data_IF_450614785834
#
_entry.id   IF_450614785834
#
_cell.length_a   1.000
_cell.length_b   1.000
_cell.length_c   1.000
_cell.angle_alpha   90.00
_cell.angle_beta   90.00
_cell.angle_gamma   90.00
#
_symmetry.space_group_name_H-M   'P 1'
#
loop_
_entity.id
_entity.type
_entity.pdbx_description
1 polymer ?
#
# COMPACT_ATOMS: atom_id res chain seq x y z
N UNK A 1 13.78 -8.22 3.71
CA UNK A 1 14.75 -8.23 3.21
C UNK A 1 14.50 -8.08 1.53
N UNK A 2 14.76 -6.78 0.81
CA UNK A 2 14.47 -6.66 -0.71
C UNK A 2 15.64 -6.03 -0.96
N UNK A 3 16.57 -6.72 -2.20
CA UNK A 3 17.18 -6.06 -2.93
C UNK A 3 16.60 -5.30 -4.05
N UNK A 4 17.05 -4.00 -4.66
CA UNK A 4 16.51 -3.67 -5.92
C UNK A 4 17.63 -3.35 -6.90
N UNK A 5 17.68 -3.50 -8.08
CA UNK A 5 18.70 -3.39 -9.33
C UNK A 5 18.11 -2.49 -10.36
N UNK A 6 16.95 -1.68 -10.13
CA UNK A 6 16.84 -1.02 -11.18
C UNK A 6 17.40 0.29 -10.78
N UNK A 7 17.86 1.01 -12.10
CA UNK A 7 18.26 2.37 -11.68
C UNK A 7 18.11 3.59 -11.47
N UNK A 8 16.69 3.52 -11.55
CA UNK A 8 15.75 4.17 -10.61
C UNK A 8 15.73 4.60 -9.65
N UNK A 9 15.55 3.03 -9.23
CA UNK A 9 15.14 2.66 -7.65
C UNK A 9 16.37 2.27 -7.23
N UNK A 10 17.89 2.40 -7.60
CA UNK A 10 18.81 1.91 -6.64
C UNK A 10 19.62 3.48 -5.88
N UNK A 11 19.05 4.69 -6.42
CA UNK A 11 19.66 6.03 -5.83
C UNK A 11 18.06 5.82 -4.42
N UNK A 12 17.06 5.19 -4.14
CA UNK A 12 16.43 5.32 -3.56
C UNK A 12 16.19 4.43 -2.68
N UNK A 13 16.40 2.88 -3.09
CA UNK A 13 16.35 1.96 -2.84
C UNK A 13 17.48 0.63 -3.13
N UNK A 14 18.52 0.58 -1.79
CA UNK A 14 19.04 -0.56 -1.66
C UNK A 14 18.57 -2.07 -1.52
N UNK A 15 18.01 -0.96 0.04
CA UNK A 15 17.37 -2.25 1.06
C UNK A 15 16.56 -1.41 1.51
N UNK A 16 15.10 -2.28 1.38
CA UNK A 16 14.27 -1.70 2.47
C UNK A 16 13.60 -2.44 3.28
N UNK A 17 13.52 -2.24 4.42
CA UNK A 17 13.12 -3.06 5.67
C UNK A 17 11.94 -2.41 6.42
N UNK A 18 10.80 -2.97 6.70
CA UNK A 18 9.99 -2.44 7.83
C UNK A 18 8.68 -2.91 7.88
N UNK A 19 7.88 -2.60 9.00
CA UNK A 19 6.27 -2.79 9.13
C UNK A 19 5.35 -3.26 7.85
N UNK A 20 5.62 -4.76 7.68
CA UNK A 20 4.76 -4.98 6.79
C UNK A 20 3.17 -5.38 7.32
N UNK A 21 2.38 -4.65 6.66
CA UNK A 21 0.63 -4.45 7.09
C UNK A 21 -0.26 -6.09 5.91
N UNK A 22 -0.56 -6.97 6.90
CA UNK A 22 -1.65 -7.82 5.96
C UNK A 22 -2.85 -7.11 5.75
N UNK A 23 -2.90 -7.25 4.15
CA UNK A 23 -4.56 -6.86 3.54
C UNK A 23 -4.70 -7.89 2.42
N UNK A 24 -5.53 -9.36 2.64
CA UNK A 24 -5.33 -10.16 2.34
C UNK A 24 -6.57 -10.50 1.10
N UNK A 25 -7.03 -9.10 1.14
CA UNK A 25 -8.54 -8.68 0.07
C UNK A 25 -7.82 -8.78 -1.43
N UNK A 26 -8.60 -9.71 -2.10
CA UNK A 26 -8.17 -9.05 -3.49
C UNK A 26 -9.28 -8.38 -4.25
N UNK A 27 -8.71 -7.71 -5.27
CA UNK A 27 -9.52 -6.23 -5.61
C UNK A 27 -9.37 -5.44 -5.07
N UNK A 28 -8.11 -5.12 -4.56
CA UNK A 28 -7.96 -3.45 -3.67
C UNK A 28 -8.09 -2.46 -4.93
N UNK A 29 -9.31 -1.61 -5.24
CA UNK A 29 -9.28 -1.04 -6.03
C UNK A 29 -8.89 0.42 -5.44
N UNK A 30 -8.71 1.38 -6.62
CA UNK A 30 -8.24 2.55 -6.36
C UNK A 30 -9.52 3.77 -5.58
N UNK A 31 -10.73 3.16 -6.03
CA UNK A 31 -11.45 4.08 -4.86
C UNK A 31 -11.46 3.93 -3.51
N UNK A 32 -11.10 2.47 -3.21
CA UNK A 32 -10.50 1.87 -1.83
C UNK A 32 -9.54 2.71 -1.35
N UNK A 33 -8.43 2.82 -2.04
CA UNK A 33 -7.46 3.12 -1.22
C UNK A 33 -7.33 5.18 -1.24
N UNK A 34 -8.19 5.67 -2.66
CA UNK A 34 -8.31 6.73 -2.45
C UNK A 34 -9.94 7.57 -3.38
N UNK A 35 -10.78 7.64 -1.95
CA UNK A 35 -12.49 8.22 -2.27
C UNK A 35 -12.05 9.10 -3.54
N UNK A 36 -13.08 9.15 -4.37
CA UNK A 36 -13.54 10.66 -5.42
C UNK A 36 -13.15 11.60 -4.90
N UNK A 37 -13.92 11.94 -4.10
CA UNK A 37 -14.00 13.56 -2.95
C UNK A 37 -12.59 13.77 -2.77
N UNK A 38 -11.76 13.34 -2.61
CA UNK A 38 -10.19 13.70 -2.65
C UNK A 38 -9.85 13.71 -3.81
N UNK A 39 -9.91 13.69 -4.76
CA UNK A 39 -9.28 13.84 -6.58
C UNK A 39 -9.13 15.33 -6.47
N UNK A 40 -10.12 16.13 -5.98
CA UNK A 40 -9.60 17.49 -6.45
C UNK A 40 -8.51 18.36 -6.34
N UNK A 41 -7.82 17.87 -5.13
CA UNK A 41 -6.17 18.24 -4.69
C UNK A 41 -5.79 17.93 -5.98
N UNK A 42 -4.47 18.96 -6.16
CA UNK A 42 -3.55 18.91 -7.13
C UNK A 42 -2.20 18.74 -6.44
N UNK A 43 -2.14 18.20 -5.04
CA UNK A 43 -1.05 18.44 -4.10
C UNK A 43 -0.88 16.78 -3.91
N UNK A 44 0.77 17.01 -3.94
CA UNK A 44 1.23 15.38 -4.00
C UNK A 44 1.28 14.82 -2.26
N UNK A 45 1.25 16.00 -1.50
CA UNK A 45 1.62 15.61 0.32
C UNK A 45 -0.43 15.81 0.33
N UNK A 46 -0.30 15.10 1.84
CA UNK A 46 -1.43 15.27 2.97
C UNK A 46 -2.63 14.49 2.45
N UNK A 47 -2.59 13.62 1.48
CA UNK A 47 -3.66 12.63 0.81
C UNK A 47 -3.37 11.28 2.10
N UNK A 48 -2.23 11.23 2.58
CA UNK A 48 -2.15 9.56 3.60
C UNK A 48 -2.99 9.57 4.81
N UNK A 49 -3.61 10.89 5.42
CA UNK A 49 -5.02 10.87 6.13
C UNK A 49 -6.40 10.65 5.14
N UNK A 50 -6.54 10.46 4.26
CA UNK A 50 -7.64 10.24 2.94
C UNK A 50 -7.08 8.44 3.00
N UNK A 51 -5.96 8.07 2.96
CA UNK A 51 -5.78 6.46 2.49
C UNK A 51 -6.69 5.34 2.90
N UNK A 52 -7.53 4.84 2.27
CA UNK A 52 -8.29 4.04 2.81
C UNK A 52 -9.59 4.65 3.91
N UNK A 53 -9.86 5.79 3.40
CA UNK A 53 -10.91 6.72 4.03
C UNK A 53 -11.77 5.38 4.54
N UNK A 54 -12.65 5.18 3.86
CA UNK A 54 -13.95 4.79 4.58
C UNK A 54 -14.11 3.09 5.23
N UNK A 55 -12.89 2.94 5.09
CA UNK A 55 -12.15 1.39 5.69
C UNK A 55 -11.70 2.19 7.02
N UNK A 56 -11.30 3.35 7.31
CA UNK A 56 -10.77 3.31 7.96
C UNK A 56 -11.04 4.39 9.45
N UNK A 57 -12.46 5.01 8.94
CA UNK A 57 -13.09 6.13 9.44
C UNK A 57 -14.95 5.75 9.21
N UNK A 58 -15.43 5.79 10.84
CA UNK A 58 -16.64 4.98 10.12
C UNK A 58 -17.67 7.09 10.26
N UNK A 59 -18.92 6.85 10.00
CA UNK A 59 -19.97 8.05 9.46
C UNK A 59 -19.83 9.56 10.26
N UNK A 60 -19.25 9.00 11.89
CA UNK A 60 -18.89 10.07 12.51
C UNK A 60 -17.39 11.18 12.54
N UNK A 61 -16.67 10.25 11.48
CA UNK A 61 -15.31 10.98 11.65
C UNK A 61 -14.30 10.14 12.60
N UNK A 62 -14.85 8.47 13.35
CA UNK A 62 -13.86 8.22 14.10
C UNK A 62 -13.48 6.56 14.00
N UNK A 63 -12.24 6.58 14.08
CA UNK A 63 -11.37 5.63 13.18
C UNK A 63 -11.98 4.37 13.50
N UNK A 64 -12.12 3.04 12.73
CA UNK A 64 -12.41 1.82 12.96
C UNK A 64 -11.66 1.15 13.56
N UNK A 65 -11.50 0.46 14.91
CA UNK A 65 -9.95 -0.02 15.41
C UNK A 65 -9.71 -1.06 14.93
N UNK A 66 -10.74 -1.96 14.69
CA UNK A 66 -10.48 -3.48 13.63
C UNK A 66 -9.67 -2.87 12.32
N UNK A 67 -9.75 -2.03 11.53
CA UNK A 67 -8.97 -2.19 10.41
C UNK A 67 -7.58 -2.14 10.68
N UNK A 68 -6.90 -2.42 9.86
CA UNK A 68 -5.51 -2.92 10.10
C UNK A 68 -4.68 -1.69 10.15
N UNK A 69 -4.60 -1.07 9.60
CA UNK A 69 -3.39 0.25 9.60
C UNK A 69 -3.98 1.19 10.15
N UNK A 70 -4.95 0.96 11.39
CA UNK A 70 -5.54 2.06 12.25
C UNK A 70 -4.97 0.93 13.63
N UNK A 71 -4.03 -0.37 13.54
CA UNK A 71 -3.81 -0.83 14.42
C UNK A 71 -2.24 -0.14 15.29
N UNK A 72 -2.36 -0.08 16.73
CA UNK A 72 -0.93 0.55 17.08
C UNK A 72 0.55 -0.17 16.17
N UNK A 73 0.70 -1.09 16.00
CA UNK A 73 1.90 -1.76 14.92
C UNK A 73 1.71 -1.31 14.05
N UNK A 74 0.91 -1.52 12.64
CA UNK A 74 0.49 -1.15 11.83
C UNK A 74 0.23 0.02 11.49
N UNK A 75 -0.36 0.98 12.44
CA UNK A 75 -0.33 2.86 12.34
C UNK A 75 1.47 2.77 11.15
N UNK A 76 2.32 2.15 11.64
CA UNK A 76 3.73 2.27 10.70
C UNK A 76 4.11 2.07 9.74
N UNK A 77 3.37 0.95 9.10
CA UNK A 77 3.48 -0.31 8.36
C UNK A 77 4.39 1.16 6.74
N UNK A 78 5.32 0.26 6.26
CA UNK A 78 5.87 1.01 5.32
C UNK A 78 5.60 -0.14 3.68
N UNK A 79 4.81 -1.21 4.10
CA UNK A 79 4.82 -2.12 3.33
C UNK A 79 3.27 -2.94 3.53
N UNK A 80 2.73 -3.17 2.14
CA UNK A 80 1.69 -3.70 2.11
C UNK A 80 1.63 -4.82 1.38
N UNK A 81 1.50 -6.28 2.16
CA UNK A 81 1.17 -7.52 1.50
C UNK A 81 -0.42 -7.76 1.20
N UNK A 82 -0.63 -7.64 -0.16
CA UNK A 82 -2.51 -7.60 -0.76
C UNK A 82 -2.42 -8.47 -1.32
N UNK A 83 -3.84 -8.67 -1.62
CA UNK A 83 -4.64 -9.79 -2.45
C UNK A 83 -3.78 -9.21 -3.89
N UNK A 84 -4.74 -10.16 -4.57
CA UNK A 84 -4.49 -10.56 -6.10
C UNK A 84 -5.43 -9.14 -6.72
N UNK A 85 -4.52 -8.92 -7.99
CA UNK A 85 -5.17 -7.42 -8.74
C UNK A 85 -5.70 -5.73 -7.96
N UNK A 86 -4.25 -5.59 -7.03
CA UNK A 86 -3.95 -4.62 -6.79
C UNK A 86 -3.92 -2.84 -7.42
N UNK A 87 -4.83 -2.70 -6.95
CA UNK A 87 -4.49 -1.33 -7.86
C UNK A 87 -6.06 -1.50 -9.14
N UNK A 88 -6.85 -2.04 -9.12
CA UNK A 88 -7.64 -2.01 -10.15
C UNK A 88 -8.83 -0.87 -9.65
N UNK A 89 -9.59 -0.92 -11.54
CA UNK A 89 -10.30 0.02 -11.09
C UNK A 89 -9.67 1.68 -11.98
N UNK A 90 -10.49 2.93 -11.68
CA UNK A 90 -10.42 4.00 -12.46
C UNK A 90 -8.53 3.85 -12.24
N UNK A 91 -7.84 4.70 -13.12
CA UNK A 91 -6.75 5.23 -13.16
C UNK A 91 -6.83 6.86 -12.41
N UNK A 92 -5.76 6.72 -11.08
CA UNK A 92 -5.99 7.66 -10.28
C UNK A 92 -4.71 7.78 -9.57
N UNK A 93 -3.60 8.58 -10.15
CA UNK A 93 -2.50 9.13 -9.70
C UNK A 93 -2.46 9.30 -8.53
N UNK A 94 -4.00 9.91 -7.24
CA UNK A 94 -3.85 10.22 -5.98
C UNK A 94 -3.33 8.98 -5.11
N UNK A 95 -3.96 7.49 -5.70
CA UNK A 95 -4.14 5.89 -5.18
C UNK A 95 -2.15 6.26 -4.68
N UNK A 96 -1.72 6.02 -5.26
CA UNK A 96 -0.12 6.41 -5.12
C UNK A 96 0.47 7.43 -4.44
N UNK A 97 0.43 8.66 -4.50
CA UNK A 97 0.16 10.01 -3.54
C UNK A 97 -0.14 9.50 -1.98
N UNK A 98 -1.63 9.13 -2.17
CA UNK A 98 -2.25 8.46 -0.38
C UNK A 98 -1.09 7.99 0.07
N UNK A 99 -0.88 6.35 -0.73
CA UNK A 99 0.00 5.00 -0.44
C UNK A 99 1.51 6.09 0.03
N UNK A 100 1.80 6.98 -0.51
CA UNK A 100 3.25 7.30 -0.17
C UNK A 100 3.36 8.52 0.93
N UNK A 101 2.14 9.09 1.38
CA UNK A 101 2.17 10.08 2.12
C UNK A 101 1.77 9.79 3.53
N UNK A 102 1.16 8.48 3.39
CA UNK A 102 0.79 7.68 4.70
C UNK A 102 2.08 6.89 5.15
N UNK A 103 3.13 6.71 4.25
CA UNK A 103 4.61 6.26 4.49
C UNK A 103 4.86 5.01 3.91
N UNK A 104 3.75 4.22 3.02
CA UNK A 104 4.06 3.32 2.22
C UNK A 104 5.16 3.31 1.31
N UNK A 105 5.97 2.73 1.35
CA UNK A 105 7.41 2.29 0.10
C UNK A 105 7.32 1.57 -0.89
N UNK A 106 6.32 0.09 -0.61
CA UNK A 106 6.25 -1.14 -1.25
C UNK A 106 5.11 -1.81 -1.03
N UNK A 107 4.44 -2.41 -2.42
CA UNK A 107 3.66 -3.12 -2.25
C UNK A 107 3.84 -4.45 -2.72
N UNK A 108 3.44 -5.46 -2.01
CA UNK A 108 3.98 -7.00 -2.23
C UNK A 108 2.70 -7.48 -2.59
N UNK A 109 2.03 -8.22 -3.96
CA UNK A 109 1.02 -9.20 -4.45
C UNK A 109 0.84 -9.94 -5.12
N UNK A 110 0.43 -11.00 -5.66
CA UNK A 110 0.62 -12.01 -7.00
C UNK A 110 0.38 -11.33 -8.28
N UNK A 111 -0.53 -10.28 -8.23
CA UNK A 111 -0.38 -9.44 -8.98
C UNK A 111 -1.34 -7.79 -8.88
N UNK A 112 -0.93 -7.47 -10.20
CA UNK A 112 -1.46 -4.95 -10.15
C UNK A 112 -1.91 -5.35 -11.27
N UNK A 113 -2.64 -4.46 -11.13
CA UNK A 113 -3.47 -3.45 -12.56
C UNK A 113 -2.31 -3.19 -12.79
N UNK A 114 -2.12 -2.76 -14.06
CA UNK A 114 -0.95 -2.57 -15.59
C UNK A 114 -0.94 -0.95 -15.06
N UNK A 115 -2.01 0.17 -14.74
CA UNK A 115 -1.84 1.07 -14.88
C UNK A 115 -1.12 1.86 -13.53
N UNK A 116 -2.23 0.91 -12.38
CA UNK A 116 -1.43 1.31 -11.18
C UNK A 116 -0.07 1.00 -10.79
N UNK A 117 0.44 -0.33 -11.29
CA UNK A 117 1.91 -0.91 -11.33
C UNK A 117 2.48 0.15 -11.67
N UNK A 118 2.39 0.84 -12.83
CA UNK A 118 3.60 1.87 -13.57
C UNK A 118 3.47 3.21 -12.80
N UNK A 119 2.27 3.65 -12.11
CA UNK A 119 2.03 4.49 -11.38
C UNK A 119 3.05 4.86 -9.76
N UNK A 120 2.83 3.37 -9.42
CA UNK A 120 3.49 3.84 -8.56
C UNK A 120 5.37 3.07 -8.74
N UNK A 121 5.74 3.03 -9.37
CA UNK A 121 7.08 3.21 -10.01
C UNK A 121 7.64 4.78 -10.05
N UNK A 122 6.90 5.53 -11.05
CA UNK A 122 6.50 6.97 -10.71
C UNK A 122 6.79 7.82 -9.93
N UNK A 123 6.06 7.15 -8.91
CA UNK A 123 5.84 7.75 -7.67
C UNK A 123 6.44 7.50 -6.41
N UNK A 124 7.76 6.40 -6.64
CA UNK A 124 8.37 5.84 -5.87
C UNK A 124 8.24 4.78 -4.77
N UNK A 125 6.79 4.20 -5.47
CA UNK A 125 6.75 3.38 -4.24
C UNK A 125 6.97 1.86 -4.80
N UNK A 126 7.33 1.18 -4.81
CA UNK A 126 8.34 -0.40 -5.38
C UNK A 126 7.05 -1.66 -5.46
N UNK A 127 5.93 -1.35 -6.76
CA UNK A 127 5.76 -2.83 -6.67
C UNK A 127 6.01 -4.48 -6.90
N UNK A 128 5.64 -5.14 -6.14
CA UNK A 128 6.45 -6.02 -6.56
C UNK A 128 5.57 -7.50 -6.35
N UNK A 129 5.71 -8.36 -7.41
CA UNK A 129 4.75 -9.75 -7.62
C UNK A 129 5.63 -10.61 -7.12
N UNK A 130 4.89 -11.53 -6.15
CA UNK A 130 5.36 -12.95 -5.72
C UNK A 130 4.53 -14.27 -6.29
N UNK A 131 5.24 -15.43 -6.00
CA UNK A 131 4.25 -16.36 -6.31
C UNK A 131 2.97 -17.73 -5.21
N UNK A 132 2.50 -17.53 -5.31
CA UNK A 132 1.14 -17.80 -4.55
C UNK A 132 2.13 -18.49 -3.06
N UNK A 133 2.39 -19.29 -3.74
CA UNK A 133 3.49 -19.41 -1.91
C UNK A 133 3.92 -18.53 -1.41
N UNK A 134 4.64 -17.59 -1.73
CA UNK A 134 5.99 -16.75 -1.41
C UNK A 134 4.46 -16.05 -0.79
N UNK A 135 3.78 -15.44 -1.51
CA UNK A 135 2.51 -14.70 -1.10
C UNK A 135 1.98 -14.86 0.53
N UNK A 136 1.58 -16.36 0.46
CA UNK A 136 0.98 -17.20 1.71
C UNK A 136 2.21 -17.06 3.07
N UNK A 137 3.39 -17.01 2.59
CA UNK A 137 4.44 -16.95 3.58
C UNK A 137 4.47 -15.50 4.14
N UNK A 138 4.62 -14.70 3.38
CA UNK A 138 4.57 -13.11 3.36
C UNK A 138 3.19 -12.18 4.37
N UNK A 139 2.37 -13.58 4.14
CA UNK A 139 1.12 -12.93 4.73
C UNK A 139 0.94 -13.51 6.37
N UNK A 140 1.10 -14.49 5.99
CA UNK A 140 1.99 -14.91 7.80
C UNK A 140 2.38 -14.36 8.71
N UNK A 141 3.64 -13.98 8.03
CA UNK A 141 4.96 -13.39 8.85
C UNK A 141 4.70 -11.94 9.21
N UNK A 142 3.80 -11.54 7.93
CA UNK A 142 2.98 -10.08 8.51
C UNK A 142 2.02 -10.01 9.52
N UNK A 143 1.15 -10.92 9.65
CA UNK A 143 0.19 -11.15 10.95
C UNK A 143 0.68 -11.46 12.09
N UNK A 144 2.52 -11.32 11.80
CA UNK A 144 2.76 -11.69 13.57
C UNK A 144 3.18 -10.04 13.60
N UNK A 145 2.46 -9.19 14.29
CA UNK A 145 3.62 -8.08 15.02
C UNK A 145 4.40 -8.10 15.23
N UNK A 146 5.69 -8.94 15.65
CA UNK A 146 6.31 -9.14 15.84
C UNK A 146 7.89 -8.48 14.77
N UNK A 147 6.91 -9.18 13.66
CA UNK A 147 8.17 -9.18 12.33
C UNK A 147 7.76 -8.24 11.60
N UNK A 148 9.28 -7.64 10.83
CA UNK A 148 9.66 -6.85 9.84
C UNK A 148 9.97 -7.76 8.52
N UNK A 149 9.36 -7.25 7.45
CA UNK A 149 9.94 -7.36 5.93
C UNK A 149 10.90 -6.67 5.52
#
# INVERSE_FOLDING_TARGET
MLEIFSEELMEKFIILEGIAAPMPLINIDTDMLIPKQFLKTIKRTGLGENLFFEMRYDQNGNEIKDFILNKDHYSKASIIVGGANFGCGSSREHAPWALKDFGIKCIISTSFADIFFNNCFKNGILPIIVSEDLHQILLQDAEMETTSI
#
